data_IF_315473316307
#
_entry.id   IF_315473316307
#
_cell.length_a   1.000
_cell.length_b   1.000
_cell.length_c   1.000
_cell.angle_alpha   90.00
_cell.angle_beta   90.00
_cell.angle_gamma   90.00
#
_symmetry.space_group_name_H-M   'P 1'
#
loop_
_entity.id
_entity.type
_entity.pdbx_description
1 polymer ?
#
# COMPACT_ATOMS: atom_id res chain seq x y z
N UNK A 1 -73.00 -13.91 -0.84
CA UNK A 1 -72.39 -14.60 -0.72
C UNK A 1 -70.35 -14.42 -1.41
N UNK A 2 -69.37 -14.40 -0.33
CA UNK A 2 -68.44 -13.73 -1.35
C UNK A 2 -67.38 -15.00 -2.08
N UNK A 3 -67.12 -14.61 -2.74
CA UNK A 3 -65.85 -15.50 -4.16
C UNK A 3 -65.13 -15.02 -3.21
N UNK A 4 -63.98 -16.05 -3.35
CA UNK A 4 -62.72 -16.49 -2.37
C UNK A 4 -61.58 -16.49 -3.40
N UNK A 5 -61.18 -14.95 -4.54
CA UNK A 5 -60.06 -15.20 -4.96
C UNK A 5 -59.19 -15.71 -4.26
N UNK A 6 -57.95 -16.78 -4.22
CA UNK A 6 -56.71 -17.19 -4.20
C UNK A 6 -55.80 -16.79 -4.74
N UNK A 7 -54.82 -15.84 -4.78
CA UNK A 7 -54.03 -15.30 -5.10
C UNK A 7 -52.93 -15.95 -4.55
N UNK A 8 -51.98 -16.77 -5.72
CA UNK A 8 -50.70 -17.31 -5.87
C UNK A 8 -49.79 -16.30 -5.39
N UNK A 9 -48.97 -16.09 -4.11
CA UNK A 9 -47.75 -15.17 -4.44
C UNK A 9 -46.62 -16.14 -4.92
N UNK A 10 -45.82 -15.31 -5.90
CA UNK A 10 -44.81 -15.68 -6.43
C UNK A 10 -43.60 -15.40 -5.64
N UNK A 11 -43.43 -16.38 -5.02
CA UNK A 11 -42.22 -16.53 -4.46
C UNK A 11 -40.97 -16.08 -5.28
N UNK A 12 -40.32 -14.68 -5.20
CA UNK A 12 -39.35 -14.28 -6.03
C UNK A 12 -37.87 -14.75 -5.23
N UNK A 13 -37.28 -15.60 -5.81
CA UNK A 13 -36.17 -15.93 -5.27
C UNK A 13 -35.21 -14.92 -5.40
N UNK A 14 -34.62 -13.97 -4.41
CA UNK A 14 -33.63 -13.34 -4.40
C UNK A 14 -32.51 -14.37 -4.67
N UNK A 15 -32.09 -14.02 -5.74
CA UNK A 15 -30.48 -14.66 -6.09
C UNK A 15 -29.44 -13.42 -5.02
N UNK A 16 -28.74 -14.47 -4.81
CA UNK A 16 -27.19 -13.46 -4.47
C UNK A 16 -26.35 -13.69 -5.40
N UNK A 17 -26.74 -12.20 -5.59
CA UNK A 17 -25.77 -11.82 -6.91
C UNK A 17 -24.27 -11.59 -6.21
N UNK A 18 -23.43 -12.60 -6.82
CA UNK A 18 -22.01 -12.66 -6.42
C UNK A 18 -21.29 -11.31 -6.90
N UNK A 19 -21.53 -10.22 -6.12
CA UNK A 19 -20.47 -8.96 -7.06
C UNK A 19 -19.52 -9.41 -7.87
N UNK A 20 -19.38 -9.12 -9.34
CA UNK A 20 -18.28 -9.36 -10.19
C UNK A 20 -17.45 -7.92 -9.55
N UNK A 21 -16.74 -8.50 -9.30
CA UNK A 21 -15.47 -7.59 -9.31
C UNK A 21 -14.89 -6.48 -9.96
N UNK A 22 -15.56 -5.40 -10.19
CA UNK A 22 -15.53 -4.30 -10.96
C UNK A 22 -14.01 -4.20 -11.29
N UNK A 23 -12.78 -4.37 -12.08
CA UNK A 23 -11.61 -3.84 -12.76
C UNK A 23 -10.57 -4.44 -13.04
N UNK A 24 -9.56 -3.61 -13.51
CA UNK A 24 -8.37 -4.94 -13.84
C UNK A 24 -7.58 -5.03 -12.84
N UNK A 25 -7.17 -6.39 -12.72
CA UNK A 25 -6.80 -7.38 -11.51
C UNK A 25 -5.06 -6.30 -11.56
N UNK A 26 -4.77 -6.33 -10.67
CA UNK A 26 -3.82 -5.59 -10.53
C UNK A 26 -2.18 -6.25 -11.27
N UNK A 27 -2.57 -7.47 -11.32
CA UNK A 27 -1.32 -8.43 -12.50
C UNK A 27 -1.73 -8.92 -14.06
N UNK A 28 -3.06 -8.15 -14.20
CA UNK A 28 -3.61 -8.84 -15.75
C UNK A 28 -4.13 -9.96 -15.86
N UNK A 29 -4.11 -10.87 -14.53
CA UNK A 29 -4.55 -12.21 -15.66
C UNK A 29 -5.86 -12.45 -14.64
N UNK A 30 -6.46 -13.31 -15.40
CA UNK A 30 -7.69 -14.09 -14.80
C UNK A 30 -7.36 -15.46 -15.32
N UNK A 31 -6.78 -16.36 -14.14
CA UNK A 31 -6.64 -17.57 -14.35
C UNK A 31 -8.29 -18.18 -14.06
N UNK A 32 -8.13 -19.96 -14.55
CA UNK A 32 -8.89 -20.16 -14.67
C UNK A 32 -9.11 -20.93 -13.24
N UNK A 33 -10.06 -20.75 -12.40
CA UNK A 33 -10.12 -21.42 -11.38
C UNK A 33 -10.12 -22.80 -10.85
N UNK A 34 -9.59 -23.31 -9.81
CA UNK A 34 -9.59 -24.94 -9.52
C UNK A 34 -11.26 -24.98 -9.27
N UNK A 35 -11.34 -26.31 -9.53
CA UNK A 35 -12.92 -26.43 -9.36
C UNK A 35 -13.10 -26.33 -7.62
N UNK A 36 -14.56 -25.65 -7.59
CA UNK A 36 -14.73 -25.49 -6.00
C UNK A 36 -14.04 -24.16 -5.25
N UNK A 37 -12.60 -23.39 -5.85
CA UNK A 37 -11.98 -22.62 -4.94
C UNK A 37 -12.49 -21.29 -5.14
N UNK A 38 -13.08 -20.43 -4.52
CA UNK A 38 -13.14 -18.93 -4.62
C UNK A 38 -12.63 -18.24 -3.38
N UNK A 39 -12.27 -16.86 -3.98
CA UNK A 39 -11.58 -16.14 -2.81
C UNK A 39 -12.12 -14.93 -2.88
N UNK A 40 -12.32 -14.15 -1.96
CA UNK A 40 -12.15 -12.26 -1.68
C UNK A 40 -11.58 -12.29 -0.40
N UNK A 41 -11.21 -10.42 -0.87
CA UNK A 41 -10.26 -9.73 0.08
C UNK A 41 -11.16 -7.99 -0.14
N UNK A 42 -11.17 -7.86 1.41
CA UNK A 42 -11.64 -6.26 1.14
C UNK A 42 -10.76 -5.82 2.90
N UNK A 43 -10.59 -4.83 3.04
CA UNK A 43 -9.92 -3.96 4.17
C UNK A 43 -10.88 -3.89 5.01
N UNK A 44 -11.16 -3.65 6.23
CA UNK A 44 -12.43 -3.39 6.98
C UNK A 44 -12.77 -1.88 6.62
N UNK A 45 -12.18 -1.19 6.96
CA UNK A 45 -12.66 0.19 6.07
C UNK A 45 -11.89 0.62 5.21
N UNK A 46 -12.61 0.95 4.07
CA UNK A 46 -12.49 1.85 2.78
C UNK A 46 -11.17 2.96 2.31
N UNK A 47 -11.09 3.41 4.13
CA UNK A 47 -9.41 4.14 3.61
C UNK A 47 -9.37 4.36 4.91
N UNK A 48 -8.08 4.96 5.43
CA UNK A 48 -7.29 4.67 6.52
C UNK A 48 -6.41 6.09 6.26
N UNK A 49 -5.91 6.53 7.60
CA UNK A 49 -5.25 7.39 7.37
C UNK A 49 -3.40 7.46 7.37
N UNK A 50 -2.67 7.65 7.20
CA UNK A 50 -1.44 7.08 7.19
C UNK A 50 -0.95 7.41 9.21
N UNK A 51 -0.50 5.57 9.27
CA UNK A 51 -0.39 5.89 11.09
C UNK A 51 -1.20 5.14 11.43
N UNK A 52 -2.36 4.99 11.09
CA UNK A 52 -3.61 4.30 11.56
C UNK A 52 -3.38 2.58 11.97
N UNK A 53 -4.02 1.62 12.20
CA UNK A 53 -3.75 0.73 12.42
C UNK A 53 -4.82 -0.31 11.20
N UNK A 54 -4.30 -0.83 10.25
CA UNK A 54 -5.54 -1.72 9.28
C UNK A 54 -5.83 -3.01 9.55
N UNK A 55 -6.76 -3.47 9.17
CA UNK A 55 -7.22 -4.43 9.08
C UNK A 55 -7.85 -4.93 7.74
N UNK A 56 -7.55 -6.67 7.53
CA UNK A 56 -7.84 -7.28 6.31
C UNK A 56 -7.93 -8.16 6.15
N UNK A 57 -9.00 -8.15 5.94
CA UNK A 57 -10.24 -9.74 5.40
C UNK A 57 -9.98 -9.87 4.54
N UNK A 58 -10.06 -11.31 4.55
CA UNK A 58 -10.43 -13.03 3.28
C UNK A 58 -11.06 -13.47 3.32
N UNK A 59 -11.62 -14.31 2.60
CA UNK A 59 -12.70 -15.31 2.18
C UNK A 59 -11.38 -16.46 1.26
N UNK A 60 -11.83 -18.06 1.67
CA UNK A 60 -11.26 -18.80 1.11
C UNK A 60 -12.20 -19.65 1.05
N UNK A 61 -12.95 -20.74 -0.51
CA UNK A 61 -13.90 -21.68 -0.02
C UNK A 61 -13.66 -22.86 0.60
N UNK A 62 -12.31 -22.87 -0.13
CA UNK A 62 -11.51 -24.19 0.64
C UNK A 62 -10.17 -24.17 0.99
N UNK A 63 -9.65 -25.19 2.46
CA UNK A 63 -8.10 -25.23 2.28
C UNK A 63 -6.98 -24.61 1.33
N UNK A 64 -6.64 -23.78 1.25
CA UNK A 64 -5.71 -23.46 0.49
C UNK A 64 -4.31 -22.87 0.73
N UNK A 65 -3.27 -22.54 0.12
CA UNK A 65 -1.88 -21.96 0.26
C UNK A 65 -2.43 -20.44 -0.02
N UNK A 66 -2.76 -19.47 0.97
CA UNK A 66 -2.92 -17.80 0.50
C UNK A 66 -1.85 -16.61 0.46
N UNK A 67 -1.51 -16.06 -0.42
CA UNK A 67 -0.71 -14.68 -0.77
C UNK A 67 -1.31 -13.55 -0.80
N UNK A 68 -0.68 -12.53 0.00
CA UNK A 68 -1.84 -11.07 -0.07
C UNK A 68 -0.83 -10.33 -0.08
N UNK A 69 -0.12 -9.66 -1.38
CA UNK A 69 0.22 -8.73 -1.49
C UNK A 69 -0.65 -6.85 -1.48
N UNK A 70 -0.01 -6.17 -1.48
CA UNK A 70 -0.07 -4.95 -1.20
C UNK A 70 0.97 -4.03 -2.55
N UNK A 71 -0.17 -3.37 -3.48
CA UNK A 71 0.70 -2.57 -4.25
C UNK A 71 0.54 -1.23 -4.04
N UNK A 72 1.41 0.13 -3.78
CA UNK A 72 1.23 1.34 -2.97
C UNK A 72 1.20 2.10 -4.32
N UNK A 73 0.72 3.60 -3.94
CA UNK A 73 0.82 4.14 -5.30
C UNK A 73 1.54 4.77 -5.78
N UNK A 74 3.42 4.01 -4.99
CA UNK A 74 4.50 4.76 -5.31
C UNK A 74 5.01 3.71 -6.50
N UNK A 75 4.20 2.62 -6.60
CA UNK A 75 4.34 1.44 -7.33
C UNK A 75 4.95 0.86 -6.27
N UNK A 76 5.25 0.37 -5.02
CA UNK A 76 6.33 -0.42 -4.25
C UNK A 76 5.56 -1.95 -4.20
N UNK A 77 5.70 -3.09 -4.44
CA UNK A 77 5.04 -4.08 -4.19
C UNK A 77 5.74 -4.49 -3.13
N UNK A 78 4.53 -4.93 -2.09
CA UNK A 78 4.94 -5.68 -0.64
C UNK A 78 4.05 -6.85 -0.50
N UNK A 79 4.58 -8.02 0.03
CA UNK A 79 3.86 -9.11 0.86
C UNK A 79 3.31 -8.90 2.36
N UNK A 80 2.09 -9.15 2.40
CA UNK A 80 1.36 -8.51 3.59
C UNK A 80 1.20 -9.61 4.44
N UNK A 81 0.50 -11.20 3.57
CA UNK A 81 1.00 -12.62 3.79
C UNK A 81 1.24 -13.64 3.02
N UNK A 82 1.99 -14.90 3.14
CA UNK A 82 2.49 -14.78 4.60
C UNK A 82 3.51 -13.41 4.81
N UNK A 83 3.89 -13.44 6.00
CA UNK A 83 5.25 -12.30 6.69
C UNK A 83 5.88 -12.72 8.23
N UNK A 84 7.07 -12.06 8.66
CA UNK A 84 7.67 -12.72 9.72
C UNK A 84 7.01 -13.09 10.65
N UNK A 85 5.75 -12.20 11.28
CA UNK A 85 4.99 -12.66 12.14
C UNK A 85 3.72 -13.80 11.94
N UNK A 86 3.18 -13.69 10.66
CA UNK A 86 2.39 -14.81 9.80
C UNK A 86 3.12 -16.19 9.49
N UNK A 87 3.72 -16.61 9.36
CA UNK A 87 4.99 -17.25 8.58
C UNK A 87 4.01 -18.48 7.78
N UNK A 88 2.73 -19.07 8.06
CA UNK A 88 2.17 -20.07 7.52
C UNK A 88 1.09 -19.69 6.42
N UNK A 89 1.40 -19.95 5.51
CA UNK A 89 0.67 -19.69 3.85
C UNK A 89 -1.17 -20.62 3.94
N UNK A 90 -0.64 -21.96 4.63
CA UNK A 90 -1.93 -22.62 4.45
C UNK A 90 -2.76 -22.55 5.69
N UNK A 91 -4.05 -21.88 4.96
CA UNK A 91 -5.05 -21.43 5.42
C UNK A 91 -6.61 -22.40 5.52
N UNK A 92 -7.66 -22.81 6.21
CA UNK A 92 -8.70 -23.60 6.51
C UNK A 92 -9.24 -22.93 5.71
N UNK A 93 -10.56 -23.40 5.02
CA UNK A 93 -11.98 -22.78 4.87
C UNK A 93 -12.33 -21.71 5.24
N UNK A 94 -13.26 -20.31 5.36
CA UNK A 94 -13.70 -19.50 5.70
C UNK A 94 -12.97 -18.48 5.89
N UNK A 95 -13.87 -17.44 6.60
CA UNK A 95 -13.68 -15.89 6.54
C UNK A 95 -11.65 -15.73 7.63
N UNK A 96 -11.04 -15.23 7.11
CA UNK A 96 -9.67 -14.72 7.95
C UNK A 96 -9.48 -13.16 8.13
N UNK A 97 -8.97 -12.94 9.33
CA UNK A 97 -8.73 -11.46 9.31
C UNK A 97 -7.11 -11.37 9.59
N UNK A 98 -6.19 -10.13 8.68
CA UNK A 98 -4.77 -9.88 9.08
C UNK A 98 -5.05 -8.56 9.67
N UNK A 99 -4.04 -8.24 11.10
CA UNK A 99 -3.48 -9.30 11.12
C UNK A 99 -4.08 -10.47 12.58
N UNK A 100 -3.65 -11.59 12.12
CA UNK A 100 -4.20 -13.07 12.27
C UNK A 100 -4.27 -13.73 13.83
N UNK A 101 -2.80 -12.60 14.75
CA UNK A 101 -3.01 -12.70 15.80
C UNK A 101 -2.44 -11.08 16.92
N UNK A 102 -2.38 -11.07 17.97
CA UNK A 102 -1.90 -9.95 18.82
C UNK A 102 -0.74 -9.29 18.62
N UNK A 103 0.23 -10.22 18.36
CA UNK A 103 1.71 -9.91 18.52
C UNK A 103 2.14 -8.68 17.27
N UNK A 104 1.09 -8.38 16.07
CA UNK A 104 1.90 -7.57 15.26
C UNK A 104 0.44 -6.76 15.17
N UNK A 105 1.20 -5.64 14.52
CA UNK A 105 -0.01 -4.75 13.49
C UNK A 105 -0.02 -4.42 12.69
N UNK A 106 -0.59 -4.12 11.88
CA UNK A 106 -0.37 -3.68 10.28
C UNK A 106 -0.50 -2.38 10.11
N UNK A 107 0.47 -1.22 10.37
CA UNK A 107 0.49 -0.18 10.55
C UNK A 107 0.33 0.61 9.05
N UNK A 108 -0.26 1.14 8.60
CA UNK A 108 -0.29 2.27 7.41
C UNK A 108 0.72 3.20 7.38
N UNK A 109 1.47 3.18 6.54
CA UNK A 109 2.76 3.66 5.86
C UNK A 109 2.23 4.97 4.61
N UNK A 110 3.14 5.84 4.68
CA UNK A 110 3.11 6.44 3.28
C UNK A 110 3.61 5.93 2.48
N UNK A 111 3.51 6.19 0.80
CA UNK A 111 2.41 7.73 0.59
C UNK A 111 0.93 7.02 0.28
N UNK A 112 0.23 8.31 0.21
CA UNK A 112 -0.61 8.58 0.77
C UNK A 112 -1.68 8.35 -0.73
N UNK A 113 -2.67 7.79 -1.14
CA UNK A 113 -3.33 7.63 -2.45
C UNK A 113 -3.97 6.21 -1.93
N UNK A 114 -3.98 5.29 -3.71
CA UNK A 114 -4.74 4.13 -3.71
C UNK A 114 -4.20 2.94 -3.59
N UNK A 115 -4.28 2.22 -2.56
CA UNK A 115 -3.11 0.62 -2.29
C UNK A 115 -4.04 0.02 -2.95
N UNK A 116 -3.91 -0.86 -4.02
CA UNK A 116 -4.23 -2.36 -4.32
C UNK A 116 -3.95 -3.51 -3.92
N UNK A 117 -4.81 -4.45 -2.93
CA UNK A 117 -4.45 -5.45 -2.19
C UNK A 117 -4.88 -6.66 -3.21
N UNK A 118 -3.71 -7.42 -4.23
CA UNK A 118 -3.83 -8.45 -4.75
C UNK A 118 -4.14 -10.08 -3.66
N UNK A 119 -4.76 -11.08 -3.52
CA UNK A 119 -4.95 -12.32 -2.86
C UNK A 119 -4.44 -13.12 -3.81
N UNK A 120 -3.83 -13.81 -3.97
CA UNK A 120 -3.72 -15.28 -4.57
C UNK A 120 -3.58 -16.28 -3.62
N UNK A 121 -4.58 -17.19 -4.26
CA UNK A 121 -5.15 -18.33 -3.43
C UNK A 121 -5.04 -19.70 -4.25
N UNK A 122 -3.80 -20.41 -3.88
CA UNK A 122 -3.54 -21.98 -4.57
C UNK A 122 -3.69 -22.95 -4.29
N UNK A 123 -4.15 -24.34 -5.04
CA UNK A 123 -3.93 -25.31 -3.87
C UNK A 123 -2.82 -26.23 -3.67
N UNK A 124 -1.85 -25.73 -4.31
CA UNK A 124 -0.34 -25.86 -4.53
C UNK A 124 0.60 -25.05 -3.56
N UNK A 125 1.96 -25.16 -3.12
CA UNK A 125 2.55 -23.85 -1.98
C UNK A 125 3.30 -23.33 -3.17
N UNK A 126 3.33 -22.02 -3.19
CA UNK A 126 4.12 -21.32 -4.28
C UNK A 126 5.28 -20.82 -3.14
N UNK A 127 6.33 -20.52 -3.17
CA UNK A 127 7.83 -20.15 -3.12
C UNK A 127 7.91 -19.15 -2.84
N UNK A 128 7.03 -17.97 -2.36
CA UNK A 128 6.99 -17.10 -1.82
C UNK A 128 7.69 -16.68 -0.38
N UNK A 129 8.95 -15.64 -0.71
CA UNK A 129 9.85 -15.46 1.06
C UNK A 129 8.34 -14.78 2.32
N UNK A 130 8.98 -15.39 2.89
CA UNK A 130 8.29 -15.33 4.49
C UNK A 130 8.99 -13.59 5.36
N UNK A 131 10.18 -13.36 4.85
CA UNK A 131 10.80 -12.18 5.34
C UNK A 131 11.57 -12.46 6.70
N UNK A 132 12.21 -11.55 7.42
CA UNK A 132 12.81 -11.51 8.24
C UNK A 132 12.71 -10.31 9.24
N UNK A 133 13.12 -10.47 10.87
CA UNK A 133 12.65 -9.46 12.33
C UNK A 133 13.66 -7.51 11.32
N UNK A 134 14.25 -7.70 11.03
CA UNK A 134 14.82 -6.14 9.91
C UNK A 134 13.80 -6.18 8.99
N UNK A 135 13.57 -7.05 8.17
CA UNK A 135 12.18 -6.96 6.81
C UNK A 135 11.02 -7.58 7.30
N UNK A 136 9.71 -7.34 7.64
CA UNK A 136 9.07 -8.72 8.57
C UNK A 136 7.96 -8.55 6.89
N UNK A 137 7.96 -7.39 6.30
CA UNK A 137 7.11 -7.60 5.01
C UNK A 137 8.05 -7.76 3.92
N UNK A 138 7.99 -8.72 3.11
CA UNK A 138 9.10 -9.24 2.03
C UNK A 138 8.58 -7.79 0.97
N UNK A 139 9.62 -7.43 0.21
CA UNK A 139 9.73 -6.54 -1.17
C UNK A 139 9.83 -7.18 -1.91
N UNK A 140 8.53 -7.44 -3.23
CA UNK A 140 8.39 -7.73 -4.11
C UNK A 140 9.28 -6.85 -5.25
N UNK A 141 8.65 -6.10 -5.49
CA UNK A 141 9.51 -4.82 -6.27
C UNK A 141 9.68 -3.26 -5.75
N UNK A 142 10.87 -2.41 -5.86
CA UNK A 142 10.61 -1.21 -5.44
C UNK A 142 9.74 -0.60 -6.64
N UNK A 143 9.16 -1.26 -8.11
CA UNK A 143 8.06 -0.50 -9.08
C UNK A 143 7.03 -1.12 -9.25
N UNK A 144 6.27 -1.21 -9.76
CA UNK A 144 5.18 -1.82 -10.06
C UNK A 144 5.57 -3.51 -10.74
N UNK A 145 6.28 -2.51 -12.07
CA UNK A 145 6.60 -3.85 -13.05
C UNK A 145 7.55 -4.78 -12.26
N UNK A 146 8.34 -4.66 -11.67
CA UNK A 146 9.22 -5.37 -10.83
C UNK A 146 8.85 -6.13 -10.20
N UNK A 147 7.83 -5.44 -9.28
CA UNK A 147 7.01 -6.65 -7.95
C UNK A 147 6.17 -7.55 -9.06
N UNK A 148 5.55 -7.36 -10.00
CA UNK A 148 4.73 -7.62 -10.87
C UNK A 148 5.25 -8.89 -11.78
N UNK A 149 6.67 -8.90 -12.17
CA UNK A 149 7.30 -9.55 -12.70
C UNK A 149 7.82 -10.48 -11.94
N UNK A 150 8.26 -10.20 -10.76
CA UNK A 150 8.54 -11.37 -9.73
C UNK A 150 7.09 -12.44 -8.87
N UNK A 151 6.13 -11.63 -8.94
CA UNK A 151 5.14 -12.16 -8.56
C UNK A 151 4.79 -13.52 -10.14
N UNK A 152 4.76 -13.18 -10.99
CA UNK A 152 3.93 -14.15 -12.32
C UNK A 152 5.50 -14.67 -12.46
N UNK A 153 6.80 -14.25 -12.02
CA UNK A 153 7.75 -15.49 -12.03
C UNK A 153 7.84 -16.55 -11.39
N UNK A 154 6.52 -16.39 -9.98
CA UNK A 154 6.82 -17.46 -9.14
C UNK A 154 5.34 -18.55 -9.55
N UNK A 155 4.11 -17.68 -9.61
CA UNK A 155 2.59 -18.15 -9.78
C UNK A 155 2.55 -19.02 -11.15
N UNK A 156 1.91 -19.98 -11.01
CA UNK A 156 1.81 -21.17 -12.32
C UNK A 156 1.04 -20.56 -13.40
N UNK A 157 1.31 -21.03 -14.72
CA UNK A 157 0.33 -20.64 -15.56
C UNK A 157 -1.33 -19.96 -15.88
N UNK A 158 -1.83 -19.27 -16.11
CA UNK A 158 -3.00 -19.45 -15.68
C UNK A 158 -3.82 -20.22 -16.01
N UNK A 159 -3.70 -21.93 -17.07
CA UNK A 159 -4.34 -22.42 -17.49
C UNK A 159 -4.22 -23.91 -16.47
N UNK A 160 -3.46 -23.70 -15.31
CA UNK A 160 -3.66 -25.06 -14.55
C UNK A 160 -4.21 -25.46 -13.61
N UNK A 161 -5.30 -24.26 -13.50
CA UNK A 161 -6.39 -24.98 -12.60
C UNK A 161 -6.44 -25.36 -11.27
N UNK A 162 -5.10 -24.15 -10.75
CA UNK A 162 -4.41 -24.48 -9.79
C UNK A 162 -4.40 -23.21 -8.54
N UNK A 163 -4.69 -21.93 -9.01
CA UNK A 163 -5.32 -21.04 -8.66
C UNK A 163 -6.36 -20.08 -8.63
N UNK A 164 -6.63 -19.24 -7.80
CA UNK A 164 -7.55 -17.97 -8.34
C UNK A 164 -7.01 -16.58 -7.37
N UNK A 165 -7.68 -15.61 -8.37
CA UNK A 165 -7.01 -14.10 -8.03
C UNK A 165 -8.24 -13.70 -7.22
N UNK A 166 -7.81 -12.58 -6.08
CA UNK A 166 -9.03 -11.47 -5.55
C UNK A 166 -8.50 -10.89 -5.40
N UNK A 167 -8.49 -9.14 -5.74
CA UNK A 167 -7.89 -8.27 -5.09
C UNK A 167 -9.51 -7.12 -5.07
N UNK A 168 -8.76 -6.03 -4.47
CA UNK A 168 -9.41 -4.80 -3.98
C UNK A 168 -8.85 -3.25 -3.34
N UNK A 169 -9.39 -2.24 -3.52
CA UNK A 169 -8.61 -1.41 -2.67
C UNK A 169 -8.71 -0.47 -2.03
N UNK A 170 -7.44 0.15 -1.43
CA UNK A 170 -7.85 0.63 0.25
C UNK A 170 -7.03 2.42 -0.12
N UNK A 171 -7.70 3.52 -0.15
CA UNK A 171 -7.65 5.13 -0.11
C UNK A 171 -6.78 5.24 1.45
N UNK A 172 -5.53 5.47 0.72
CA UNK A 172 -4.76 6.13 2.25
C UNK A 172 -4.36 7.70 2.01
N UNK A 173 -5.15 8.39 3.03
CA UNK A 173 -4.95 9.32 3.80
C UNK A 173 -4.12 10.39 4.21
N UNK A 174 -3.70 11.47 3.39
CA UNK A 174 -2.72 12.00 4.68
C UNK A 174 -3.10 12.36 6.03
N UNK A 175 -2.29 12.34 7.16
CA UNK A 175 -2.48 12.58 7.58
C UNK A 175 -1.96 13.92 8.29
N UNK A 176 -1.97 14.71 8.95
CA UNK A 176 -1.80 15.54 9.09
C UNK A 176 -1.21 15.40 10.80
N UNK A 177 0.26 15.49 10.11
CA UNK A 177 1.01 15.18 11.41
C UNK A 177 1.38 16.67 12.62
N UNK A 178 0.50 17.22 13.54
CA UNK A 178 0.58 18.34 14.37
C UNK A 178 1.77 17.56 15.07
N UNK A 179 3.11 17.38 14.60
CA UNK A 179 4.17 17.00 15.38
C UNK A 179 5.64 17.60 14.76
N UNK A 180 6.46 18.09 15.49
CA UNK A 180 7.75 18.38 15.14
C UNK A 180 8.47 17.43 14.85
N UNK A 181 8.68 18.23 13.00
CA UNK A 181 9.34 17.30 11.96
C UNK A 181 10.60 16.99 12.45
N UNK A 182 11.10 16.40 11.97
CA UNK A 182 12.61 16.09 12.62
C UNK A 182 13.03 17.34 11.91
N UNK A 183 14.01 18.17 12.40
CA UNK A 183 14.88 19.33 12.07
C UNK A 183 15.83 18.42 10.75
N UNK A 184 16.22 19.16 10.10
CA UNK A 184 17.81 18.55 9.00
C UNK A 184 18.45 18.10 10.03
N UNK A 185 19.13 17.12 10.21
CA UNK A 185 20.71 16.76 10.57
C UNK A 185 21.57 17.53 9.92
N UNK A 186 21.57 18.78 10.64
CA UNK A 186 22.69 19.89 10.54
C UNK A 186 23.16 19.63 11.94
N UNK A 187 24.45 18.86 11.26
CA UNK A 187 25.53 18.94 12.88
C UNK A 187 26.69 19.87 12.09
N UNK A 188 26.86 20.37 10.93
CA UNK A 188 27.82 21.38 10.49
C UNK A 188 26.76 22.33 9.56
N UNK A 189 27.10 23.30 9.99
CA UNK A 189 25.94 24.36 9.76
C UNK A 189 26.34 25.26 7.39
N UNK A 190 25.03 26.06 7.75
CA UNK A 190 23.87 27.20 8.25
C UNK A 190 22.68 26.42 8.41
N UNK A 191 22.37 26.09 9.49
CA UNK A 191 20.94 25.16 9.96
C UNK A 191 20.03 26.06 9.53
N UNK A 192 18.89 25.63 8.95
CA UNK A 192 17.51 26.13 8.65
C UNK A 192 16.88 26.28 10.13
N UNK A 193 15.99 27.57 10.36
CA UNK A 193 15.63 27.88 11.18
C UNK A 193 14.22 26.52 11.53
N UNK A 194 14.16 25.05 12.97
CA UNK A 194 13.44 24.52 12.80
C UNK A 194 12.61 24.74 14.03
N UNK A 195 12.32 25.48 14.19
CA UNK A 195 10.84 25.84 15.60
C UNK A 195 10.12 24.85 15.78
N UNK A 196 9.68 23.54 14.85
CA UNK A 196 8.20 23.03 14.55
C UNK A 196 7.36 23.40 13.43
N UNK A 197 7.71 23.25 12.55
CA UNK A 197 6.33 23.44 11.47
C UNK A 197 5.07 22.48 11.60
N UNK A 198 4.29 23.02 10.60
CA UNK A 198 3.16 22.34 10.15
C UNK A 198 3.97 21.77 8.80
N UNK A 199 3.95 20.85 8.86
CA UNK A 199 4.20 19.47 7.28
C UNK A 199 2.96 19.95 6.90
N UNK A 200 3.42 20.83 5.32
CA UNK A 200 2.10 21.25 4.56
C UNK A 200 1.72 19.87 4.12
N UNK A 201 -0.04 20.05 3.55
CA UNK A 201 -0.73 18.60 3.17
C UNK A 201 -0.05 17.79 2.34
N UNK A 202 0.85 18.74 1.41
CA UNK A 202 1.58 17.77 0.33
C UNK A 202 2.59 17.35 0.80
N UNK A 203 3.18 17.51 1.96
CA UNK A 203 4.35 16.65 2.27
C UNK A 203 4.74 15.21 1.92
N UNK A 204 3.67 14.94 1.65
CA UNK A 204 3.79 13.55 0.71
C UNK A 204 3.00 14.12 -0.45
N UNK A 205 3.43 13.45 -1.27
CA UNK A 205 4.65 12.96 -2.24
C UNK A 205 5.17 14.63 -2.29
N UNK A 206 5.39 15.56 -2.16
CA UNK A 206 6.01 16.80 -2.30
C UNK A 206 7.03 16.92 -1.48
N UNK A 207 8.10 17.04 -2.11
CA UNK A 207 9.36 17.99 -1.43
C UNK A 207 9.08 19.16 -0.60
N UNK A 208 9.56 19.42 0.92
CA UNK A 208 9.14 20.90 1.46
C UNK A 208 10.74 21.27 2.43
N UNK A 209 10.76 22.25 2.32
CA UNK A 209 11.79 22.32 2.80
C UNK A 209 12.43 23.96 3.49
N UNK A 210 13.69 24.16 3.51
CA UNK A 210 14.30 25.65 3.45
C UNK A 210 15.61 25.90 2.50
N UNK A 211 15.56 27.14 2.47
CA UNK A 211 16.46 26.87 1.14
C UNK A 211 17.18 28.51 1.80
N UNK A 212 18.65 28.30 1.60
CA UNK A 212 19.47 29.49 1.38
C UNK A 212 19.27 30.56 0.24
N UNK A 213 19.07 31.65 0.87
CA UNK A 213 19.12 33.11 -0.91
C UNK A 213 20.82 33.22 -0.33
N UNK A 214 20.94 34.28 -1.59
CA UNK A 214 22.17 34.56 -1.67
C UNK A 214 22.81 35.44 -0.59
N UNK A 215 21.12 36.12 -0.15
CA UNK A 215 21.72 37.08 1.31
C UNK A 215 22.21 36.97 2.35
N UNK A 216 22.18 35.11 2.42
CA UNK A 216 22.10 33.71 3.73
C UNK A 216 20.80 33.93 4.73
N UNK A 217 19.60 34.30 4.26
CA UNK A 217 18.53 34.02 4.64
C UNK A 217 17.61 32.68 4.45
N UNK A 218 17.13 32.36 5.33
CA UNK A 218 16.49 30.99 4.99
C UNK A 218 15.13 31.22 4.50
N UNK A 219 14.58 30.61 3.76
CA UNK A 219 13.02 31.10 3.13
C UNK A 219 12.62 29.16 3.00
N UNK A 220 11.41 29.13 3.48
CA UNK A 220 10.55 27.74 3.31
C UNK A 220 10.16 27.88 1.74
N UNK A 221 10.16 26.33 1.29
CA UNK A 221 9.21 25.94 0.57
C UNK A 221 8.99 24.62 0.06
N UNK A 222 8.05 24.79 -1.17
CA UNK A 222 6.87 23.53 -1.42
C UNK A 222 7.39 22.97 -2.56
N UNK A 223 7.35 21.61 -3.36
CA UNK A 223 7.78 21.43 -4.17
C UNK A 223 8.84 20.97 -4.06
N UNK A 224 9.56 21.66 -5.40
CA UNK A 224 11.08 21.37 -6.12
C UNK A 224 12.28 22.83 -4.91
N UNK A 225 12.93 22.69 -4.95
CA UNK A 225 14.13 23.15 -4.60
C UNK A 225 14.92 24.32 -5.20
N UNK A 226 14.55 25.84 -4.91
CA UNK A 226 14.81 26.88 -6.02
C UNK A 226 15.99 26.79 -6.59
N UNK A 227 16.45 26.74 -8.05
CA UNK A 227 17.43 26.28 -8.61
C UNK A 227 18.50 27.68 -8.42
N UNK A 228 18.21 28.71 -7.88
CA UNK A 228 19.24 29.64 -7.18
C UNK A 228 19.40 29.29 -6.15
N UNK A 229 19.03 28.76 -5.11
CA UNK A 229 19.70 28.41 -3.80
C UNK A 229 20.81 27.60 -3.84
N UNK A 230 21.89 28.47 -2.83
CA UNK A 230 23.39 27.88 -2.22
C UNK A 230 22.82 26.75 -1.83
N UNK A 231 21.99 26.66 -0.70
CA UNK A 231 22.22 25.47 0.12
C UNK A 231 20.40 25.24 0.11
N UNK A 232 20.31 23.94 0.26
CA UNK A 232 18.86 23.61 0.54
C UNK A 232 18.61 22.00 1.21
N UNK A 233 17.57 22.32 2.22
CA UNK A 233 17.25 20.98 2.97
C UNK A 233 16.13 20.60 2.77
N UNK A 234 15.68 19.85 2.52
CA UNK A 234 14.07 19.51 1.87
C UNK A 234 13.97 17.79 2.54
N UNK A 235 12.70 18.05 3.15
CA UNK A 235 11.97 16.37 3.26
C UNK A 235 11.43 16.03 2.35
N UNK A 236 11.68 14.70 1.89
CA UNK A 236 10.85 14.02 0.80
C UNK A 236 11.09 12.53 1.08
N UNK A 237 9.72 12.18 0.65
CA UNK A 237 9.60 10.41 0.82
C UNK A 237 10.06 10.22 2.20
N UNK A 238 9.36 10.83 3.31
CA UNK A 238 10.35 10.21 5.03
C UNK A 238 11.40 10.65 4.76
N UNK A 239 12.21 11.28 4.48
CA UNK A 239 13.89 11.33 4.26
C UNK A 239 14.26 13.03 4.41
N UNK A 240 15.46 13.01 4.73
CA UNK A 240 15.68 14.50 4.84
C UNK A 240 17.04 14.65 3.57
N UNK A 241 16.86 15.17 2.63
CA UNK A 241 18.00 15.45 1.69
C UNK A 241 18.25 17.16 1.98
N UNK A 242 19.83 17.04 1.49
CA UNK A 242 20.56 18.41 1.34
C UNK A 242 20.75 18.53 -0.05
N UNK A 243 20.65 19.63 -0.62
CA UNK A 243 21.38 20.16 -2.17
C UNK A 243 22.34 21.55 -1.94
N UNK A 244 23.06 21.51 -2.10
CA UNK A 244 24.22 22.69 -2.32
C UNK A 244 24.63 22.84 -3.75
N UNK A 245 25.15 24.06 -4.26
CA UNK A 245 25.61 24.37 -5.45
C UNK A 245 26.98 25.27 -4.94
N UNK A 246 27.90 24.60 -5.65
CA UNK A 246 29.27 24.89 -5.88
C UNK A 246 29.19 25.94 -7.21
N UNK A 247 29.53 27.84 -6.70
CA UNK A 247 29.75 27.97 -8.27
C UNK A 247 31.32 28.67 -8.02
N UNK A 248 31.96 28.52 -9.31
CA UNK A 248 33.32 28.62 -9.07
C UNK A 248 33.44 30.28 -9.99
N UNK A 249 34.16 31.12 -10.12
CA UNK A 249 34.10 31.76 -10.79
C UNK A 249 33.31 33.77 -10.24
N UNK A 250 33.68 34.80 -11.33
CA UNK A 250 33.12 36.01 -11.16
C UNK A 250 31.45 36.05 -11.17
N UNK A 251 30.76 34.48 -11.77
CA UNK A 251 29.14 34.54 -12.28
C UNK A 251 28.44 34.58 -10.78
N UNK A 252 28.45 34.65 -9.49
CA UNK A 252 27.69 34.06 -8.58
C UNK A 252 26.90 35.20 -8.47
N UNK A 253 25.50 34.53 -8.18
CA UNK A 253 24.17 35.15 -7.69
C UNK A 253 24.60 35.54 -6.37
#
# INVERSE_FOLDING_TARGET
>A
MRKRAVLFGILIAVGLTASAQQGVSPLGLQPEPPPGLTASIWPERPQYRIGEYARIYFYISQPAYVYIFDFAPDGKVTQLFPNYYSPNAYVSAGTHVLPDNPNWKLRVTPPPGTDRLLLIASTIPLSFPTGDPMNPYPLMGPTPDEGRARILGIVPEPNCGCYVTAWNTVEILPTYSYGVVPCPPCWYGPCPPCPGYIAPPCAYPCAWGWYLDSSGAWHMFIGECPADARICWYFQNGRWHMRFRLCFGSGCP
#
